data_IF_327655850379
#
_entry.id   IF_327655850379
#
_cell.length_a   1.000
_cell.length_b   1.000
_cell.length_c   1.000
_cell.angle_alpha   90.00
_cell.angle_beta   90.00
_cell.angle_gamma   90.00
#
_symmetry.space_group_name_H-M   'P 1'
#
loop_
_entity.id
_entity.type
_entity.pdbx_description
1 polymer ?
#
# COMPACT_ATOMS: atom_id res chain seq x y z
N UNK A 1 -9.14 28.96 -8.94
CA UNK A 1 -9.81 28.04 -9.61
C UNK A 1 -10.94 27.54 -9.07
N UNK A 2 -11.97 27.45 -10.43
CA UNK A 2 -13.34 27.15 -10.22
C UNK A 2 -13.52 25.90 -9.24
N UNK A 3 -13.59 25.76 -8.14
CA UNK A 3 -14.27 24.37 -6.87
C UNK A 3 -15.42 24.14 -7.11
N UNK A 4 -16.38 24.73 -8.27
CA UNK A 4 -17.75 23.98 -8.80
C UNK A 4 -17.64 22.89 -9.26
N UNK A 5 -16.71 22.95 -9.99
CA UNK A 5 -16.32 22.06 -11.23
C UNK A 5 -15.03 20.69 -11.32
N UNK A 6 -15.09 20.21 -9.60
CA UNK A 6 -14.70 18.64 -9.65
C UNK A 6 -15.38 17.65 -10.12
N UNK A 7 -14.90 16.98 -10.59
CA UNK A 7 -15.79 15.83 -11.08
C UNK A 7 -16.10 14.85 -10.35
N UNK A 8 -17.32 14.34 -10.34
CA UNK A 8 -18.31 13.66 -9.52
C UNK A 8 -17.07 12.36 -9.25
N UNK A 9 -17.48 12.00 -7.87
CA UNK A 9 -16.50 10.74 -7.08
C UNK A 9 -16.70 9.51 -7.82
N UNK A 10 -15.89 8.69 -8.15
CA UNK A 10 -15.88 7.42 -8.57
C UNK A 10 -16.40 6.68 -8.40
N UNK A 11 -16.86 6.87 -7.15
CA UNK A 11 -17.77 5.84 -6.41
C UNK A 11 -17.97 6.57 -4.82
N UNK A 12 -19.58 6.39 -4.84
CA UNK A 12 -19.89 6.74 -3.29
C UNK A 12 -19.67 5.79 -1.87
N UNK A 13 -18.92 4.60 -2.10
CA UNK A 13 -18.88 3.59 -1.32
C UNK A 13 -17.54 2.81 -1.69
N UNK A 14 -16.68 2.56 -0.23
CA UNK A 14 -15.79 1.99 -0.42
C UNK A 14 -16.20 0.79 -1.44
N UNK A 15 -16.96 0.16 -1.37
CA UNK A 15 -17.33 -1.54 -1.80
C UNK A 15 -17.41 -1.12 -3.51
N UNK A 16 -17.83 -0.29 -3.90
CA UNK A 16 -17.77 0.60 -5.28
C UNK A 16 -16.62 0.87 -5.99
N UNK A 17 -15.68 1.40 -5.03
CA UNK A 17 -14.68 2.15 -5.45
C UNK A 17 -13.85 1.13 -5.60
N UNK A 18 -13.58 -0.35 -4.55
CA UNK A 18 -12.69 -1.27 -4.84
C UNK A 18 -13.10 -2.06 -5.92
N UNK A 19 -14.50 -2.32 -6.15
CA UNK A 19 -15.19 -2.94 -7.55
C UNK A 19 -14.31 -2.23 -8.88
N UNK A 20 -14.63 -1.23 -9.06
CA UNK A 20 -14.23 -0.13 -9.80
C UNK A 20 -12.84 -0.23 -10.14
N UNK A 21 -11.93 0.04 -9.01
CA UNK A 21 -10.72 0.62 -9.18
C UNK A 21 -9.32 -1.06 -9.38
N UNK A 22 -9.73 -1.44 -8.59
CA UNK A 22 -8.85 -2.84 -8.45
C UNK A 22 -8.93 -3.74 -9.27
N UNK A 23 -9.76 -4.04 -10.74
CA UNK A 23 -9.72 -4.39 -11.53
C UNK A 23 -8.62 -3.76 -12.62
N UNK A 24 -8.76 -2.40 -12.38
CA UNK A 24 -8.01 -1.62 -13.49
C UNK A 24 -7.02 -1.12 -13.25
N UNK A 25 -6.38 -1.23 -11.82
CA UNK A 25 -4.82 -1.08 -11.20
C UNK A 25 -4.26 -2.90 -11.61
N UNK A 26 -4.85 -3.50 -11.36
CA UNK A 26 -4.79 -5.29 -11.38
C UNK A 26 -4.27 -5.40 -12.61
N UNK A 27 -4.43 -4.79 -13.88
CA UNK A 27 -4.42 -5.18 -15.22
C UNK A 27 -3.58 -4.38 -15.52
N UNK A 28 -2.83 -3.34 -14.83
CA UNK A 28 -1.79 -2.80 -15.17
C UNK A 28 -0.31 -3.10 -14.62
N UNK A 29 -0.43 -3.71 -13.45
CA UNK A 29 0.54 -4.08 -12.86
C UNK A 29 1.20 -5.47 -13.82
N UNK A 30 2.30 -5.52 -13.72
CA UNK A 30 3.24 -6.70 -14.25
C UNK A 30 4.10 -7.15 -13.40
N UNK A 31 3.69 -7.54 -12.38
CA UNK A 31 4.45 -8.17 -11.11
C UNK A 31 5.87 -8.51 -11.48
N UNK A 32 6.49 -6.75 -11.82
CA UNK A 32 8.12 -6.89 -11.45
C UNK A 32 8.92 -7.28 -10.09
N UNK A 33 7.92 -6.20 -9.50
CA UNK A 33 9.17 -6.47 -8.18
C UNK A 33 8.94 -4.98 -7.69
N UNK A 34 8.93 -4.27 -8.07
CA UNK A 34 10.12 -2.72 -8.03
C UNK A 34 9.76 -2.23 -7.09
N UNK A 35 8.12 -1.77 -6.40
CA UNK A 35 7.55 -1.20 -5.75
C UNK A 35 7.68 -1.94 -4.38
N UNK A 36 8.21 -3.79 -4.21
CA UNK A 36 8.57 -4.11 -3.25
C UNK A 36 9.73 -3.75 -2.71
N UNK A 37 10.53 -3.70 -3.73
CA UNK A 37 11.94 -3.28 -3.46
C UNK A 37 12.42 -1.80 -3.42
N UNK A 38 11.67 -1.02 -3.86
CA UNK A 38 11.95 0.53 -3.20
C UNK A 38 10.38 0.77 -2.07
N UNK A 39 10.31 -0.18 -1.51
CA UNK A 39 9.58 -0.11 -0.05
C UNK A 39 10.06 0.01 0.83
N UNK A 40 10.35 1.16 2.38
CA UNK A 40 11.24 1.26 3.22
C UNK A 40 10.87 0.66 4.44
N UNK A 41 9.20 0.06 4.43
CA UNK A 41 8.92 -1.00 5.30
C UNK A 41 9.02 -2.37 5.09
N UNK A 42 10.04 -2.96 4.10
CA UNK A 42 10.26 -4.51 3.59
C UNK A 42 11.43 -4.87 4.95
N UNK A 43 11.62 -3.83 5.03
CA UNK A 43 13.08 -4.44 6.40
C UNK A 43 12.18 -4.15 8.27
N UNK A 44 11.24 -3.76 8.02
CA UNK A 44 10.16 -3.52 9.38
C UNK A 44 9.64 -5.33 9.11
N UNK A 45 9.32 -5.56 8.44
CA UNK A 45 8.45 -6.81 8.30
C UNK A 45 9.36 -8.18 7.39
N UNK A 46 10.13 -7.57 8.03
CA UNK A 46 11.92 -8.46 7.49
C UNK A 46 11.50 -9.71 6.96
N UNK A 47 11.53 -8.88 5.38
CA UNK A 47 11.10 -9.41 4.19
C UNK A 47 12.23 -9.23 2.84
N UNK A 48 12.91 -8.92 3.51
CA UNK A 48 14.38 -8.66 2.80
C UNK A 48 14.74 -9.60 1.42
N UNK A 49 14.77 -10.70 2.05
CA UNK A 49 14.83 -12.13 1.37
C UNK A 49 13.67 -12.83 0.80
N UNK A 50 12.97 -11.98 0.47
CA UNK A 50 11.21 -12.82 0.29
C UNK A 50 11.87 -12.03 -1.61
N UNK A 51 11.26 -12.93 -2.14
CA UNK A 51 10.91 -12.82 -3.89
C UNK A 51 10.49 -11.70 -4.51
N UNK A 52 10.99 -10.51 -4.82
CA UNK A 52 10.17 -9.67 -5.30
C UNK A 52 9.02 -9.78 -6.17
N UNK A 53 9.40 -10.44 -7.03
CA UNK A 53 7.96 -11.27 -7.99
C UNK A 53 6.47 -12.00 -7.50
N UNK A 54 7.54 -12.60 -6.49
CA UNK A 54 6.19 -13.42 -5.86
C UNK A 54 5.51 -12.39 -4.56
N UNK A 55 6.25 -11.71 -4.22
CA UNK A 55 5.49 -10.80 -3.25
C UNK A 55 4.44 -10.07 -4.24
N UNK A 56 4.80 -9.54 -5.46
CA UNK A 56 3.75 -8.81 -6.17
C UNK A 56 3.33 -9.12 -6.56
N UNK A 57 2.89 -10.32 -7.23
CA UNK A 57 2.21 -11.50 -7.91
C UNK A 57 0.65 -11.62 -6.75
N UNK A 58 1.78 -11.96 -5.34
CA UNK A 58 0.24 -11.48 -4.54
C UNK A 58 -0.77 -10.09 -4.30
N UNK A 59 0.31 -9.16 -4.64
CA UNK A 59 -0.36 -8.18 -4.50
C UNK A 59 -1.40 -7.65 -5.61
N UNK A 60 -1.70 -8.12 -6.62
CA UNK A 60 -2.61 -8.23 -7.65
C UNK A 60 -3.67 -9.61 -7.21
N UNK A 61 -3.59 -10.30 -6.61
CA UNK A 61 -4.13 -11.48 -6.18
C UNK A 61 -5.23 -11.07 -5.23
N UNK A 62 -4.46 -10.32 -3.52
CA UNK A 62 -5.53 -9.34 -2.42
C UNK A 62 -6.35 -8.68 -3.49
N UNK A 63 -5.59 -7.73 -4.50
CA UNK A 63 -6.10 -6.83 -4.77
C UNK A 63 -7.83 -6.98 -5.56
N UNK A 64 -7.66 -8.74 -5.95
CA UNK A 64 -8.73 -9.24 -6.71
C UNK A 64 -9.51 -9.86 -5.81
N UNK A 65 -9.36 -9.65 -4.49
CA UNK A 65 -9.97 -10.48 -3.64
C UNK A 65 -9.70 -12.13 -3.33
N UNK A 66 -8.62 -12.07 -3.90
CA UNK A 66 -8.19 -13.82 -3.56
C UNK A 66 -7.41 -13.72 -2.40
N UNK A 67 -6.60 -15.16 -1.82
CA UNK A 67 -5.47 -15.14 -1.33
C UNK A 67 -4.71 -14.98 -1.36
N UNK A 68 -3.45 -14.33 -0.86
CA UNK A 68 -2.28 -14.45 -1.26
C UNK A 68 -1.06 -15.04 -0.49
N UNK A 69 0.34 -15.60 -0.63
CA UNK A 69 1.49 -15.61 0.27
C UNK A 69 1.37 -14.74 1.31
N UNK A 70 1.86 -14.94 3.04
CA UNK A 70 2.06 -14.35 4.26
C UNK A 70 2.35 -13.36 3.93
N UNK A 71 3.73 -13.28 3.53
CA UNK A 71 4.79 -12.66 2.58
C UNK A 71 4.01 -11.45 2.10
N UNK A 72 2.96 -11.16 1.41
CA UNK A 72 2.60 -10.11 0.71
C UNK A 72 1.46 -9.55 1.46
N UNK A 73 0.68 -10.21 2.78
CA UNK A 73 -0.16 -9.78 3.31
C UNK A 73 1.08 -9.33 4.53
N UNK A 74 2.10 -9.72 5.38
CA UNK A 74 2.76 -8.50 5.81
C UNK A 74 3.35 -7.31 5.16
N UNK A 75 3.89 -7.37 4.19
CA UNK A 75 3.96 -6.62 3.60
C UNK A 75 2.91 -5.18 3.10
N UNK A 76 1.75 -5.49 2.65
CA UNK A 76 0.98 -4.26 2.40
C UNK A 76 -0.12 -4.06 3.58
N UNK A 77 0.49 -5.16 4.69
CA UNK A 77 -0.25 -4.57 5.77
C UNK A 77 0.90 -3.82 6.83
N UNK A 78 1.76 -3.59 6.27
CA UNK A 78 2.52 -2.48 6.76
C UNK A 78 3.03 -1.27 5.93
N UNK A 79 1.81 -0.74 5.45
CA UNK A 79 2.31 -0.05 4.22
C UNK A 79 1.88 1.52 5.24
N UNK A 80 2.68 2.67 4.92
CA UNK A 80 2.95 3.83 5.56
C UNK A 80 2.81 4.63 4.76
N UNK A 81 1.99 4.63 3.55
CA UNK A 81 1.90 5.84 2.60
C UNK A 81 3.29 6.64 2.11
N UNK A 82 4.51 6.13 1.63
CA UNK A 82 5.44 6.75 1.52
C UNK A 82 5.39 7.40 0.04
N UNK A 83 4.94 6.53 -0.40
CA UNK A 83 4.63 6.83 -2.08
C UNK A 83 6.10 6.37 -2.86
N UNK A 84 6.85 5.70 -2.17
CA UNK A 84 8.05 5.40 -3.10
C UNK A 84 8.03 4.21 -3.93
N UNK A 85 6.51 3.43 -3.94
CA UNK A 85 6.64 2.45 -5.01
C UNK A 85 5.57 2.87 -6.19
N UNK A 86 5.51 4.45 -6.12
CA UNK A 86 4.77 5.12 -7.14
C UNK A 86 6.22 5.62 -8.14
N UNK A 87 6.93 6.32 -7.40
CA UNK A 87 8.28 6.44 -8.09
C UNK A 87 8.74 5.12 -8.82
N UNK A 88 8.44 4.30 -8.36
CA UNK A 88 9.69 3.11 -8.85
C UNK A 88 9.33 2.14 -9.50
N UNK A 89 7.40 2.69 -9.96
CA UNK A 89 6.90 1.73 -10.82
C UNK A 89 6.70 2.02 -11.81
N UNK A 90 7.04 0.98 -12.99
CA UNK A 90 7.48 1.30 -14.71
C UNK A 90 6.23 1.33 -15.15
N UNK A 91 5.51 0.94 -14.49
CA UNK A 91 3.46 1.59 -15.19
C UNK A 91 2.96 2.85 -15.17
N UNK A 92 4.01 3.24 -13.94
CA UNK A 92 3.82 4.88 -13.75
C UNK A 92 2.86 5.45 -14.76
N UNK A 93 3.36 5.60 -15.62
CA UNK A 93 3.36 6.44 -17.15
C UNK A 93 2.37 5.85 -17.91
N UNK A 94 1.57 4.44 -17.94
CA UNK A 94 0.60 3.74 -17.49
C UNK A 94 -0.62 4.38 -17.31
N UNK A 95 -0.53 5.10 -16.08
CA UNK A 95 -1.57 5.22 -15.25
C UNK A 95 -1.42 4.27 -13.97
N UNK A 96 -0.95 3.38 -13.63
CA UNK A 96 -1.03 2.78 -12.51
C UNK A 96 -0.52 3.54 -11.44
N UNK A 97 -0.93 3.54 -10.46
CA UNK A 97 -1.12 4.19 -8.92
C UNK A 97 -0.76 2.94 -8.39
N UNK A 98 0.71 2.50 -8.18
CA UNK A 98 0.77 1.65 -7.09
C UNK A 98 0.96 1.61 -5.85
N UNK A 99 0.93 2.73 -5.53
CA UNK A 99 0.61 2.90 -4.04
C UNK A 99 -1.29 2.99 -3.41
N UNK A 100 -1.70 3.02 -4.56
CA UNK A 100 -3.43 3.08 -4.55
C UNK A 100 -3.66 1.18 -4.31
N UNK A 101 -3.03 0.50 -5.04
CA UNK A 101 -3.10 -0.98 -5.39
C UNK A 101 -2.82 -1.30 -4.26
N UNK A 102 -1.86 -0.68 -3.38
CA UNK A 102 -1.17 -1.87 -2.14
C UNK A 102 -1.81 -1.29 -1.44
N UNK A 103 -2.87 -0.28 -1.34
CA UNK A 103 -4.07 0.16 -0.19
C UNK A 103 -4.92 -0.84 -0.40
N UNK A 104 -5.38 -0.88 -1.66
CA UNK A 104 -6.74 -2.02 -2.17
C UNK A 104 -5.98 -3.57 -1.60
N UNK A 105 -5.19 -3.50 -1.65
CA UNK A 105 -4.45 -4.83 -1.40
C UNK A 105 -4.67 -4.83 0.12
N UNK A 106 -4.22 -3.86 1.11
CA UNK A 106 -4.26 -3.86 2.31
C UNK A 106 -5.58 -3.81 3.02
N UNK A 107 -6.69 -2.72 2.39
CA UNK A 107 -8.04 -3.17 3.19
C UNK A 107 -8.64 -4.58 2.98
N UNK A 108 -8.34 -4.88 1.76
CA UNK A 108 -9.06 -6.85 1.46
C UNK A 108 -8.26 -7.52 2.46
N UNK A 109 -6.84 -7.36 2.53
CA UNK A 109 -6.24 -8.12 3.65
C UNK A 109 -6.62 -8.34 4.87
N UNK A 110 -7.37 -6.90 5.52
CA UNK A 110 -7.29 -6.37 6.78
C UNK A 110 -8.37 -6.44 7.26
N UNK A 111 -9.25 -6.10 6.15
CA UNK A 111 -11.04 -5.40 6.61
C UNK A 111 -11.58 -5.65 5.69
N UNK A 112 -11.40 -6.28 4.24
CA UNK A 112 -12.28 -5.88 3.43
C UNK A 112 -12.99 -4.67 2.87
N UNK A 113 -14.06 -4.34 3.64
CA UNK A 113 -14.65 -3.04 3.19
C UNK A 113 -14.20 -1.86 4.39
N UNK A 114 -13.92 -2.08 5.26
CA UNK A 114 -13.27 -0.80 6.24
C UNK A 114 -12.36 -0.60 6.38
N UNK A 115 -11.55 0.34 6.67
CA UNK A 115 -10.24 0.89 6.96
C UNK A 115 -10.18 0.79 8.72
N UNK A 116 -9.35 -0.07 9.19
CA UNK A 116 -8.98 0.01 10.78
C UNK A 116 -8.73 1.54 11.15
N UNK A 117 -9.37 1.74 12.47
CA UNK A 117 -9.07 3.21 13.04
C UNK A 117 -7.66 2.67 13.86
N UNK A 118 -6.76 3.97 14.10
CA UNK A 118 -5.00 3.72 14.73
C UNK A 118 -5.32 2.65 15.92
N UNK A 119 -6.15 2.63 16.80
CA UNK A 119 -6.64 1.82 18.16
C UNK A 119 -6.99 0.27 17.66
N UNK A 120 -7.23 0.57 16.47
CA UNK A 120 -7.80 -1.36 15.81
C UNK A 120 -6.14 -2.14 15.46
N UNK A 121 -5.57 -1.82 14.96
CA UNK A 121 -4.21 -1.92 14.37
C UNK A 121 -3.05 -1.43 15.21
N UNK A 122 -2.84 -2.97 16.07
CA UNK A 122 -2.04 -3.07 16.71
C UNK A 122 -0.69 -2.83 15.97
N UNK A 123 -0.07 -2.64 15.02
CA UNK A 123 1.28 -2.30 14.27
C UNK A 123 0.51 -0.90 13.60
N UNK A 124 0.05 -0.13 14.26
CA UNK A 124 -0.05 1.56 13.35
C UNK A 124 1.28 2.51 14.32
N UNK A 125 1.46 2.53 15.46
CA UNK A 125 2.11 3.07 16.27
C UNK A 125 3.60 2.55 16.10
N UNK A 126 4.36 1.01 15.97
CA UNK A 126 5.25 0.66 15.26
C UNK A 126 5.84 0.64 13.91
N UNK A 127 4.83 0.93 13.34
CA UNK A 127 4.83 1.00 11.85
C UNK A 127 5.30 2.74 11.52
N UNK A 128 4.48 3.20 12.58
CA UNK A 128 5.10 5.28 12.73
C UNK A 128 6.05 5.17 12.98
N UNK A 129 6.88 4.84 14.58
CA UNK A 129 8.21 4.86 15.11
C UNK A 129 9.22 4.49 13.73
N UNK A 130 8.90 3.44 13.33
CA UNK A 130 9.79 2.74 11.72
C UNK A 130 10.27 3.95 10.91
N UNK A 131 9.23 4.37 10.48
CA UNK A 131 9.00 5.14 9.38
C UNK A 131 9.73 6.42 10.06
N UNK A 132 9.56 6.95 11.01
CA UNK A 132 10.15 8.49 11.37
C UNK A 132 11.28 8.35 11.49
N UNK A 133 12.11 7.26 12.15
CA UNK A 133 13.48 6.47 12.08
C UNK A 133 14.28 6.66 10.50
N UNK A 134 13.29 6.75 9.48
CA UNK A 134 13.83 7.08 8.49
C UNK A 134 14.33 8.42 7.83
N UNK A 135 13.54 9.10 8.56
CA UNK A 135 13.07 10.53 8.38
C UNK A 135 13.66 11.82 9.35
N UNK A 136 14.40 11.14 10.64
CA UNK A 136 14.32 12.09 11.99
C UNK A 136 15.70 11.75 12.31
N UNK A 137 16.45 12.28 13.12
CA UNK A 137 17.57 12.13 13.92
C UNK A 137 16.80 11.08 15.46
N UNK A 138 18.13 11.00 16.20
CA UNK A 138 17.43 10.61 17.83
C UNK A 138 16.80 11.30 18.33
N UNK A 139 17.85 12.76 18.50
CA UNK A 139 17.18 13.84 18.93
C UNK A 139 15.71 14.22 18.57
N UNK A 140 15.57 14.34 17.43
CA UNK A 140 14.26 14.70 16.84
C UNK A 140 12.84 13.46 17.19
N UNK A 141 13.61 12.28 17.31
CA UNK A 141 12.52 11.06 17.34
C UNK A 141 12.26 11.25 18.88
N UNK A 142 12.96 11.60 20.04
CA UNK A 142 12.69 11.86 21.82
C UNK A 142 12.17 13.10 21.56
N UNK A 143 11.24 14.01 20.82
CA UNK A 143 10.83 15.17 20.80
C UNK A 143 9.09 14.46 20.63
N UNK A 144 9.23 13.65 19.45
CA UNK A 144 8.04 13.65 18.94
C UNK A 144 7.26 12.34 19.31
N UNK A 145 7.83 11.43 20.22
CA UNK A 145 7.66 9.91 19.87
C UNK A 145 7.90 9.77 22.12
#
# INVERSE_FOLDING_TARGET
MDMTRLPPARAQTTEAFLAQSAPELAALCTECGACFNACPMVDYVNLRGADPKVVTAGLRRLASGEAAPEETVAWVGACTKSGQCVDACPQKAAGLDAMLLVRIAKQRAINDTRQLKAKQDPTYFPRIKTFARLQLTDEELAKWL
#
